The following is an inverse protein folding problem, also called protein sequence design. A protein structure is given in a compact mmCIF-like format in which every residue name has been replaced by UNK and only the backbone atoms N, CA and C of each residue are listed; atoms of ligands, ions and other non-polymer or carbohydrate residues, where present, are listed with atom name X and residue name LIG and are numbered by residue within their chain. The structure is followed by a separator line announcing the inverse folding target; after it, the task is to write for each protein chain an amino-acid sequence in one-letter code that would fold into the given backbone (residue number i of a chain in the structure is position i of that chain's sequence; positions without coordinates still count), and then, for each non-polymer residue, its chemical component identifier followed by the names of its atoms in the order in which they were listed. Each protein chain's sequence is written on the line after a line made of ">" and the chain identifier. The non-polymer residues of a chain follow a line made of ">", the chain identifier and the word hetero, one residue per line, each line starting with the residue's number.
data_IF_361900036449
#
_entry.id   IF_361900036449
#
_cell.length_a   1.000
_cell.length_b   1.000
_cell.length_c   1.000
_cell.angle_alpha   90.00
_cell.angle_beta   90.00
_cell.angle_gamma   90.00
#
_symmetry.space_group_name_H-M   'P 1'
#
loop_
_entity.id
_entity.type
_entity.pdbx_description
1 polymer ?
#
# COMPACT_ATOMS: atom_id res chain seq x y z
N UNK A 1 9.51 34.37 7.91
CA UNK A 1 8.71 34.85 7.34
C UNK A 1 7.69 34.03 7.26
N UNK A 2 6.90 34.18 7.68
CA UNK A 2 5.39 33.00 7.70
C UNK A 2 5.55 32.45 6.46
N UNK A 3 5.76 30.88 5.67
CA UNK A 3 5.48 30.23 4.93
C UNK A 3 3.70 30.74 4.36
N UNK A 4 3.91 31.29 3.28
CA UNK A 4 2.47 31.57 2.72
C UNK A 4 2.33 30.21 1.74
N UNK A 5 2.46 28.64 2.31
CA UNK A 5 1.55 27.49 2.65
C UNK A 5 0.18 27.77 1.87
N UNK A 6 -0.15 27.57 0.49
CA UNK A 6 -1.54 27.74 0.53
C UNK A 6 -1.93 26.56 0.60
N UNK A 7 -2.85 26.30 1.73
CA UNK A 7 -3.88 25.34 1.58
C UNK A 7 -4.66 24.91 0.24
N UNK A 8 -4.57 23.42 -0.35
CA UNK A 8 -4.89 23.17 -1.30
C UNK A 8 -5.75 21.87 -0.89
N UNK A 9 -7.36 21.80 -2.13
CA UNK A 9 -7.48 20.37 -1.60
C UNK A 9 -6.78 19.05 -1.78
N UNK A 10 -7.05 18.31 -1.11
CA UNK A 10 -6.38 16.92 -1.25
C UNK A 10 -7.44 15.94 -1.96
N UNK A 11 -7.23 15.11 -3.09
CA UNK A 11 -7.91 14.25 -3.65
C UNK A 11 -7.36 12.54 -3.41
N UNK A 12 -8.44 12.18 -3.09
CA UNK A 12 -7.63 10.47 -2.54
C UNK A 12 -8.87 9.64 -3.65
N UNK A 13 -8.08 8.93 -4.25
CA UNK A 13 -8.95 7.99 -4.81
C UNK A 13 -8.53 6.17 -4.19
N UNK A 14 -9.59 5.66 -3.94
CA UNK A 14 -9.50 4.25 -3.15
C UNK A 14 -9.61 4.77 -1.63
N UNK A 15 -9.83 5.92 -1.66
CA UNK A 15 -10.13 6.21 -0.01
C UNK A 15 -10.53 5.37 1.21
N UNK A 16 -11.54 4.61 0.60
CA UNK A 16 -12.06 3.55 1.53
C UNK A 16 -11.60 2.25 1.85
N UNK A 17 -9.98 1.85 0.86
CA UNK A 17 -9.09 0.94 1.02
C UNK A 17 -8.26 0.79 2.58
N UNK A 18 -7.22 0.14 2.28
CA UNK A 18 -6.49 0.03 3.71
C UNK A 18 -5.78 1.55 4.09
N UNK A 19 -4.81 1.53 2.99
CA UNK A 19 -4.00 2.51 3.29
C UNK A 19 -5.17 4.35 3.10
N UNK A 20 -6.08 4.18 1.94
CA UNK A 20 -7.02 5.45 1.92
C UNK A 20 -7.40 5.93 2.94
N UNK A 21 -7.83 5.10 3.87
CA UNK A 21 -8.55 5.28 5.16
C UNK A 21 -7.58 5.85 6.39
N UNK A 22 -6.12 5.04 6.27
CA UNK A 22 -5.55 5.99 7.24
C UNK A 22 -4.84 7.02 7.01
N UNK A 23 -4.74 7.54 5.70
CA UNK A 23 -3.94 8.07 5.34
C UNK A 23 -5.29 9.54 5.47
N UNK A 24 -6.79 9.45 5.19
CA UNK A 24 -7.79 10.48 5.31
C UNK A 24 -7.61 10.59 7.09
N UNK A 25 -7.60 9.59 7.62
CA UNK A 25 -7.76 9.73 9.36
C UNK A 25 -6.50 10.51 9.70
N UNK A 26 -5.58 10.07 8.72
CA UNK A 26 -3.75 11.13 9.63
C UNK A 26 -4.47 12.76 8.82
N UNK A 27 -4.73 12.84 7.33
CA UNK A 27 -5.20 14.25 7.32
C UNK A 27 -6.33 14.74 8.20
N UNK A 28 -7.20 14.15 8.68
CA UNK A 28 -8.39 14.83 9.33
C UNK A 28 -7.87 15.23 10.86
N UNK A 29 -6.55 14.82 11.29
CA UNK A 29 -5.97 14.74 12.52
C UNK A 29 -5.14 16.32 12.41
N UNK A 30 -4.53 16.40 11.37
CA UNK A 30 -3.07 17.20 10.93
C UNK A 30 -3.04 18.20 9.69
N UNK A 31 -4.41 18.14 9.28
CA UNK A 31 -4.77 18.61 8.11
C UNK A 31 -3.88 20.52 7.82
N UNK A 32 -4.04 21.48 9.26
CA UNK A 32 -3.37 22.58 9.11
C UNK A 32 -1.87 22.41 8.61
N UNK A 33 -1.54 21.40 8.87
CA UNK A 33 0.24 21.06 9.45
C UNK A 33 0.34 20.48 7.66
N UNK A 34 -0.53 19.94 7.16
CA UNK A 34 -0.04 19.55 5.76
C UNK A 34 -0.55 20.43 4.45
N UNK A 35 -0.89 21.59 5.07
CA UNK A 35 -1.55 22.33 4.03
C UNK A 35 -2.69 22.17 3.13
N UNK A 36 -3.86 21.64 4.18
CA UNK A 36 -4.76 20.97 3.02
C UNK A 36 -5.93 21.49 3.56
N UNK A 37 -6.40 22.33 2.61
CA UNK A 37 -8.04 22.87 2.75
C UNK A 37 -8.95 22.26 3.01
N UNK A 38 -9.49 21.20 2.10
CA UNK A 38 -10.62 20.13 2.43
C UNK A 38 -9.88 18.60 1.74
N UNK A 39 -10.79 17.80 2.28
CA UNK A 39 -10.25 16.28 1.96
C UNK A 39 -11.58 15.87 0.82
N UNK A 40 -11.30 15.48 -0.61
CA UNK A 40 -12.02 15.01 -1.32
C UNK A 40 -11.59 13.47 -1.72
N UNK A 41 -12.49 12.92 -1.21
CA UNK A 41 -12.43 11.42 -1.07
C UNK A 41 -13.50 10.76 -2.51
N UNK A 42 -12.74 9.37 -2.79
CA UNK A 42 -13.31 8.91 -3.90
C UNK A 42 -14.04 7.53 -3.23
N UNK A 43 -15.28 6.91 -3.42
CA UNK A 43 -15.21 5.66 -2.74
C UNK A 43 -16.58 5.43 -4.01
N UNK A 44 -16.65 3.62 -4.05
CA UNK A 44 -17.24 3.33 -4.81
C UNK A 44 -18.98 3.18 -4.62
N UNK A 45 -19.57 3.43 -3.02
CA UNK A 45 -20.63 3.02 -3.42
C UNK A 45 -20.44 3.45 -1.28
N UNK A 46 -21.93 3.43 -1.11
CA UNK A 46 -22.33 3.85 0.28
C UNK A 46 -21.61 2.94 1.64
N UNK A 47 -21.37 1.54 1.36
CA UNK A 47 -21.15 0.76 2.16
C UNK A 47 -19.60 1.42 2.51
N UNK A 48 -18.06 1.82 1.32
CA UNK A 48 -17.00 2.22 1.48
C UNK A 48 -17.30 3.48 2.01
N UNK A 49 -18.44 4.52 1.73
CA UNK A 49 -18.39 5.84 2.44
C UNK A 49 -18.88 5.21 3.95
N UNK A 50 -19.59 5.11 4.51
CA UNK A 50 -20.10 4.85 5.92
C UNK A 50 -17.95 3.94 6.45
N UNK A 51 -17.84 3.16 5.73
CA UNK A 51 -16.64 2.73 6.16
C UNK A 51 -15.41 4.05 6.46
N UNK A 52 -15.61 4.76 6.01
CA UNK A 52 -14.38 6.02 5.34
C UNK A 52 -14.47 6.74 6.89
N UNK A 53 -15.98 7.05 6.79
CA UNK A 53 -16.58 7.90 7.75
C UNK A 53 -16.37 7.68 9.50
N UNK A 54 -16.49 6.16 9.23
CA UNK A 54 -15.92 5.32 10.82
C UNK A 54 -14.46 5.40 10.50
N UNK A 55 -13.74 5.69 10.17
CA UNK A 55 -12.05 5.61 10.04
C UNK A 55 -11.73 7.38 10.80
N UNK A 56 -12.57 7.90 11.03
CA UNK A 56 -12.43 9.60 10.54
C UNK A 56 -12.50 10.09 12.41
N UNK A 57 -11.53 10.84 12.32
CA UNK A 57 -11.74 11.38 14.25
C UNK A 57 -13.08 11.98 14.15
N UNK A 58 -14.26 11.81 15.04
CA UNK A 58 -15.43 12.54 15.55
C UNK A 58 -15.00 13.52 15.80
N UNK A 59 -13.92 14.41 15.94
CA UNK A 59 -13.57 16.27 16.28
C UNK A 59 -13.34 16.36 15.06
N UNK A 60 -13.24 16.49 14.11
CA UNK A 60 -12.71 16.76 13.13
C UNK A 60 -12.73 18.13 12.30
N UNK A 61 -12.44 19.24 12.34
CA UNK A 61 -13.19 20.57 11.56
C UNK A 61 -12.74 20.57 9.85
N UNK A 62 -12.35 19.09 9.37
CA UNK A 62 -11.79 18.97 7.74
C UNK A 62 -13.06 19.34 7.16
N UNK A 63 -12.77 19.97 6.14
CA UNK A 63 -14.11 20.18 4.79
C UNK A 63 -13.86 18.47 4.41
N UNK A 64 -14.66 17.93 4.40
CA UNK A 64 -14.40 16.34 3.64
C UNK A 64 -15.79 16.34 2.95
N UNK A 65 -15.50 16.54 1.40
CA UNK A 65 -16.08 15.77 0.58
C UNK A 65 -16.30 14.66 0.40
N UNK A 66 -16.92 13.81 -0.04
CA UNK A 66 -16.92 12.25 -0.25
C UNK A 66 -17.71 12.21 -1.91
N UNK A 67 -17.71 11.46 -2.77
CA UNK A 67 -18.22 11.61 -3.73
C UNK A 67 -17.79 9.65 -4.15
N UNK A 68 -19.26 9.25 -4.79
CA UNK A 68 -19.58 7.33 -5.20
C UNK A 68 -19.12 8.10 -6.48
N UNK A 69 -18.32 6.69 -6.92
CA UNK A 69 -17.78 6.78 -8.59
C UNK A 69 -16.44 5.20 -8.62
N UNK A 70 -16.09 5.23 -9.85
CA UNK A 70 -15.29 4.18 -10.18
C UNK A 70 -14.20 4.96 -11.01
N UNK A 71 -12.74 4.37 -10.46
CA UNK A 71 -11.91 5.00 -10.87
C UNK A 71 -11.53 4.61 -12.51
N UNK A 72 -12.51 3.39 -13.14
CA UNK A 72 -12.45 2.76 -14.21
C UNK A 72 -13.82 3.09 -15.30
N UNK A 73 -14.10 4.25 -14.51
CA UNK A 73 -15.49 5.41 -15.49
C UNK A 73 -14.87 6.46 -15.28
N UNK A 74 -14.10 6.74 -16.35
CA UNK A 74 -13.70 8.39 -16.85
C UNK A 74 -14.71 9.52 -16.45
N UNK A 75 -16.23 9.43 -16.31
CA UNK A 75 -16.71 10.14 -16.42
C UNK A 75 -17.00 10.71 -14.08
N UNK A 76 -16.35 9.44 -13.97
CA UNK A 76 -16.78 9.92 -12.22
C UNK A 76 -15.33 10.38 -12.12
N UNK A 77 -14.46 10.11 -12.50
CA UNK A 77 -12.88 10.44 -12.56
C UNK A 77 -12.97 12.04 -12.94
N UNK A 78 -13.64 12.72 -13.77
CA UNK A 78 -13.86 13.89 -14.12
C UNK A 78 -15.02 14.87 -13.63
N UNK A 79 -15.76 14.16 -12.77
CA UNK A 79 -16.88 14.72 -11.69
C UNK A 79 -15.71 15.08 -10.48
N UNK A 80 -15.18 13.95 -10.18
CA UNK A 80 -13.98 14.12 -8.95
C UNK A 80 -13.15 15.72 -8.98
N UNK A 81 -12.35 15.35 -10.24
CA UNK A 81 -11.64 16.37 -10.62
C UNK A 81 -12.18 18.01 -10.49
N UNK A 82 -13.13 17.93 -11.21
CA UNK A 82 -14.71 18.64 -10.97
C UNK A 82 -14.94 19.78 -9.91
N UNK A 83 -14.77 18.83 -8.75
CA UNK A 83 -15.33 18.97 -7.28
C UNK A 83 -14.30 19.62 -7.05
N UNK A 84 -13.15 20.00 -7.64
CA UNK A 84 -12.32 20.97 -6.84
C UNK A 84 -12.30 22.43 -7.92
N UNK A 85 -12.10 23.60 -6.92
CA UNK A 85 -12.34 24.81 -8.02
C UNK A 85 -11.03 25.62 -8.50
N UNK A 86 -9.68 24.62 -8.22
CA UNK A 86 -8.54 25.25 -8.31
C UNK A 86 -7.34 24.20 -8.26
N UNK A 87 -6.06 24.61 -8.43
CA UNK A 87 -5.01 23.54 -8.12
C UNK A 87 -5.57 22.37 -6.96
N UNK A 88 -5.42 21.30 -6.82
CA UNK A 88 -5.14 20.22 -6.12
C UNK A 88 -4.12 18.97 -6.17
N UNK A 89 -3.90 18.75 -5.00
CA UNK A 89 -3.03 17.57 -4.78
C UNK A 89 -3.79 16.25 -4.85
N UNK A 90 -2.95 15.11 -5.11
CA UNK A 90 -3.68 13.77 -5.82
C UNK A 90 -3.41 12.82 -5.09
N UNK A 91 -3.86 11.77 -4.44
CA UNK A 91 -2.88 10.85 -3.99
C UNK A 91 -3.83 9.72 -4.44
N UNK A 92 -3.12 8.76 -5.25
CA UNK A 92 -4.02 7.30 -5.97
C UNK A 92 -3.10 6.16 -5.33
N UNK A 93 -4.81 5.82 -4.41
CA UNK A 93 -4.34 4.78 -3.58
C UNK A 93 -5.16 3.31 -4.25
N UNK A 94 -6.37 3.93 -5.11
CA UNK A 94 -6.66 3.14 -6.02
C UNK A 94 -6.33 1.67 -6.79
N UNK A 95 -6.67 1.00 -6.45
CA UNK A 95 -5.81 -0.54 -6.70
C UNK A 95 -6.54 -1.43 -6.36
N UNK A 96 -6.49 -2.84 -6.87
CA UNK A 96 -6.85 -4.07 -6.78
C UNK A 96 -5.63 -5.35 -6.42
N UNK A 97 -5.66 -6.06 -5.59
CA UNK A 97 -4.70 -6.93 -5.04
C UNK A 97 -4.83 -8.44 -6.07
N UNK A 98 -6.17 -8.93 -5.14
CA UNK A 98 -6.57 -10.41 -5.75
C UNK A 98 -8.02 -10.53 -6.22
N UNK A 99 -8.12 -9.78 -7.01
CA UNK A 99 -9.32 -10.09 -7.84
C UNK A 99 -9.56 -11.38 -8.61
N UNK A 100 -11.33 -11.92 -8.88
CA UNK A 100 -11.54 -12.88 -8.95
C UNK A 100 -10.93 -13.73 -10.89
N UNK A 101 -10.83 -12.52 -11.76
CA UNK A 101 -10.37 -12.17 -13.06
C UNK A 101 -8.96 -11.35 -13.27
N UNK A 102 -8.12 -12.21 -13.64
CA UNK A 102 -6.59 -11.56 -14.04
C UNK A 102 -6.78 -10.20 -14.69
N UNK A 103 -8.16 -10.41 -15.88
CA UNK A 103 -8.41 -9.01 -16.61
C UNK A 103 -8.79 -7.68 -15.75
N UNK A 104 -9.49 -7.98 -14.56
CA UNK A 104 -9.69 -6.85 -13.62
C UNK A 104 -8.75 -6.18 -12.92
N UNK A 105 -7.28 -6.51 -12.83
CA UNK A 105 -5.97 -6.09 -12.26
C UNK A 105 -5.44 -5.11 -13.18
N UNK A 106 -5.87 -5.35 -14.82
CA UNK A 106 -4.96 -4.75 -15.40
C UNK A 106 -6.47 -3.19 -16.13
N UNK A 107 -7.73 -3.90 -15.77
CA UNK A 107 -8.51 -2.87 -16.18
C UNK A 107 -8.17 -1.50 -14.69
N UNK A 108 -8.18 -2.14 -13.88
CA UNK A 108 -8.00 -0.92 -12.34
C UNK A 108 -6.29 -0.09 -12.32
N UNK A 109 -5.01 -1.08 -12.06
CA UNK A 109 -4.22 -1.24 -12.02
C UNK A 109 -3.40 -0.45 -13.52
N UNK A 110 -4.03 -0.54 -14.30
CA UNK A 110 -2.86 0.48 -15.26
C UNK A 110 -4.15 0.83 -16.41
N UNK A 111 -5.05 0.59 -16.67
CA UNK A 111 -5.99 1.51 -17.52
C UNK A 111 -6.67 2.70 -16.84
N UNK A 112 -7.20 2.03 -15.78
CA UNK A 112 -7.32 3.51 -14.65
C UNK A 112 -6.66 4.24 -14.05
N UNK A 113 -5.18 4.01 -13.87
CA UNK A 113 -4.25 4.87 -13.29
C UNK A 113 -4.12 5.57 -14.61
N UNK A 114 -4.01 4.93 -15.84
CA UNK A 114 -3.89 5.93 -17.27
C UNK A 114 -4.55 7.09 -16.98
N UNK A 115 -5.95 6.93 -17.14
CA UNK A 115 -6.64 7.42 -17.24
C UNK A 115 -6.95 8.84 -15.70
N UNK A 116 -6.89 8.31 -15.06
CA UNK A 116 -6.59 8.82 -14.03
C UNK A 116 -5.50 10.22 -14.05
N UNK A 117 -4.05 9.59 -13.99
CA UNK A 117 -2.65 10.48 -14.63
C UNK A 117 -3.26 11.87 -15.61
N UNK A 118 -3.26 11.33 -16.42
CA UNK A 118 -3.66 12.21 -17.95
C UNK A 118 -5.18 12.99 -17.70
N UNK A 119 -6.18 12.85 -17.09
CA UNK A 119 -7.16 13.90 -16.46
C UNK A 119 -6.41 14.79 -15.26
N UNK A 120 -5.62 14.07 -14.48
CA UNK A 120 -4.92 14.75 -13.35
C UNK A 120 -3.92 15.88 -14.21
N UNK A 121 -3.18 15.73 -15.18
CA UNK A 121 -2.52 16.43 -16.03
C UNK A 121 -3.23 17.28 -16.47
N UNK A 122 -4.74 17.45 -17.05
CA UNK A 122 -5.35 18.31 -17.91
C UNK A 122 -6.14 19.25 -16.77
N UNK A 123 -6.62 18.90 -15.67
CA UNK A 123 -7.18 19.48 -14.52
C UNK A 123 -6.25 20.40 -13.99
N UNK A 124 -4.81 20.68 -14.06
CA UNK A 124 -3.68 21.20 -13.52
C UNK A 124 -3.72 20.39 -11.90
N UNK A 125 -3.60 19.06 -11.88
CA UNK A 125 -3.07 19.01 -10.38
C UNK A 125 -1.44 19.32 -10.23
N UNK A 126 -1.62 19.88 -8.70
CA UNK A 126 0.05 20.32 -8.41
C UNK A 126 1.16 19.15 -7.92
N UNK A 127 0.14 18.43 -7.55
CA UNK A 127 1.28 17.22 -6.74
C UNK A 127 0.41 15.91 -7.36
N UNK A 128 0.53 15.28 -8.22
CA UNK A 128 0.23 13.63 -7.81
C UNK A 128 0.84 12.36 -7.07
N UNK A 129 0.90 11.89 -6.08
CA UNK A 129 1.38 10.82 -5.62
C UNK A 129 0.75 9.22 -5.94
N UNK A 130 1.26 8.59 -6.77
CA UNK A 130 0.90 7.39 -7.50
C UNK A 130 1.15 6.36 -6.27
N UNK A 131 0.63 5.56 -5.10
CA UNK A 131 0.88 4.28 -4.80
C UNK A 131 1.19 2.77 -5.73
N UNK A 132 2.19 2.39 -5.52
CA UNK A 132 2.51 1.25 -6.65
C UNK A 132 2.86 0.34 -5.41
N UNK A 133 3.96 -0.92 -5.54
CA UNK A 133 4.05 -1.85 -5.02
C UNK A 133 5.69 -2.61 -5.01
N UNK A 134 6.41 -2.89 -4.42
CA UNK A 134 7.36 -4.46 -4.62
C UNK A 134 7.03 -5.23 -6.22
N UNK A 135 5.77 -5.29 -6.06
CA UNK A 135 5.72 -6.01 -7.34
C UNK A 135 5.52 -6.07 -8.71
N UNK A 136 5.75 -4.90 -9.41
CA UNK A 136 6.89 -4.52 -10.94
C UNK A 136 7.94 -5.26 -10.87
N UNK A 137 8.69 -5.47 -9.10
CA UNK A 137 9.88 -5.51 -9.12
C UNK A 137 10.62 -7.15 -9.36
N UNK A 138 9.34 -8.00 -8.84
CA UNK A 138 9.23 -9.03 -8.73
C UNK A 138 10.06 -9.77 -7.01
N UNK A 139 11.15 -10.37 -7.10
CA UNK A 139 11.91 -10.81 -5.77
C UNK A 139 13.43 -10.66 -5.93
N UNK A 140 13.80 -10.63 -4.60
CA UNK A 140 15.12 -10.74 -5.25
C UNK A 140 16.15 -11.96 -5.23
N UNK A 141 16.53 -12.08 -6.24
CA UNK A 141 17.61 -13.41 -6.65
C UNK A 141 18.08 -14.15 -5.77
N UNK A 142 18.34 -13.18 -4.25
CA UNK A 142 19.50 -14.17 -3.63
C UNK A 142 19.16 -13.66 -1.97
N UNK A 143 19.05 -13.89 -1.11
CA UNK A 143 18.67 -13.67 0.58
C UNK A 143 19.24 -12.22 1.16
N UNK A 144 20.35 -11.89 0.63
CA UNK A 144 21.00 -10.63 0.61
C UNK A 144 21.02 -9.90 0.14
N UNK A 145 20.11 -10.01 -1.35
CA UNK A 145 19.83 -8.53 -1.85
C UNK A 145 18.98 -7.95 -1.28
N UNK A 146 18.92 -6.33 -1.95
CA UNK A 146 17.56 -5.61 -1.97
C UNK A 146 17.16 -4.77 -3.05
N UNK A 147 16.30 -4.55 -3.18
CA UNK A 147 15.55 -3.62 -3.99
C UNK A 147 16.36 -2.06 -4.37
N UNK A 148 16.92 -1.87 -5.15
CA UNK A 148 17.52 -0.44 -5.41
C UNK A 148 16.06 0.55 -5.53
N UNK A 149 16.66 1.97 -5.60
CA UNK A 149 15.82 2.94 -5.77
C UNK A 149 15.37 2.99 -7.68
N UNK A 150 16.34 2.58 -8.50
CA UNK A 150 16.81 2.14 -10.12
C UNK A 150 16.35 0.87 -10.65
N UNK A 151 16.16 0.12 -9.26
CA UNK A 151 15.48 -1.57 -10.04
C UNK A 151 14.74 -1.29 -11.23
N UNK A 152 15.48 -2.47 -12.31
CA UNK A 152 14.54 -2.59 -13.62
C UNK A 152 13.26 -3.36 -13.00
N UNK A 153 12.50 -2.96 -14.01
CA UNK A 153 11.18 -3.57 -14.05
C UNK A 153 11.17 -5.58 -14.00
N UNK A 154 11.07 -6.66 -13.18
CA UNK A 154 10.88 -7.54 -13.32
C UNK A 154 9.92 -8.14 -12.76
N UNK A 155 8.40 -7.97 -13.59
CA UNK A 155 7.08 -8.37 -12.56
C UNK A 155 6.73 -9.47 -12.20
N UNK A 156 7.08 -9.96 -10.87
CA UNK A 156 5.86 -11.27 -10.63
C UNK A 156 4.63 -11.13 -11.14
N UNK A 157 4.25 -12.27 -11.66
CA UNK A 157 2.84 -12.60 -12.43
C UNK A 157 1.91 -11.37 -12.99
N UNK A 158 0.69 -11.54 -12.98
CA UNK A 158 -0.51 -10.56 -13.39
C UNK A 158 -0.18 -9.22 -12.49
N UNK A 159 -0.41 -9.32 -11.19
CA UNK A 159 -0.23 -8.20 -10.35
C UNK A 159 0.85 -7.41 -10.54
N UNK A 160 1.97 -8.22 -11.01
CA UNK A 160 3.26 -7.58 -10.82
C UNK A 160 3.00 -6.81 -12.07
N UNK A 161 2.65 -7.55 -13.21
CA UNK A 161 2.87 -6.84 -14.66
C UNK A 161 1.70 -5.37 -14.69
N UNK A 162 0.47 -5.59 -14.10
CA UNK A 162 -0.67 -4.34 -13.71
C UNK A 162 -0.13 -3.39 -13.22
N UNK A 163 0.33 -3.15 -12.18
CA UNK A 163 1.09 -2.48 -11.30
C UNK A 163 2.19 -1.76 -12.09
N UNK A 164 3.17 -2.84 -12.83
CA UNK A 164 4.18 -2.19 -13.83
C UNK A 164 3.73 -1.27 -14.54
N UNK A 165 2.31 -1.67 -15.28
CA UNK A 165 1.78 -0.77 -16.45
C UNK A 165 1.20 0.16 -15.40
N UNK A 166 0.90 0.72 -14.47
CA UNK A 166 0.75 1.46 -14.03
C UNK A 166 1.69 2.63 -13.27
N UNK A 167 2.41 2.27 -13.25
CA UNK A 167 4.16 3.17 -13.09
C UNK A 167 4.57 3.70 -14.37
N UNK A 168 4.24 2.73 -15.53
CA UNK A 168 4.66 3.36 -16.66
C UNK A 168 3.55 4.30 -17.22
N UNK A 169 2.63 4.24 -16.77
CA UNK A 169 1.45 5.09 -17.21
C UNK A 169 1.67 7.04 -16.26
N UNK A 170 2.03 6.64 -15.10
CA UNK A 170 2.66 7.86 -14.72
C UNK A 170 4.08 8.35 -15.13
N UNK A 171 4.61 7.52 -15.45
CA UNK A 171 5.99 7.96 -16.00
C UNK A 171 5.52 8.62 -17.79
N UNK A 172 5.05 8.42 -18.19
CA UNK A 172 4.38 8.57 -19.24
C UNK A 172 3.71 10.31 -19.33
N UNK A 173 3.15 10.22 -18.15
CA UNK A 173 2.00 11.64 -17.63
C UNK A 173 3.20 12.25 -17.46
N UNK A 174 4.43 12.01 -17.01
CA UNK A 174 5.19 12.65 -16.19
C UNK A 174 6.12 13.50 -17.62
N UNK A 175 6.21 12.96 -18.45
CA UNK A 175 6.85 13.16 -20.10
C UNK A 175 6.04 14.23 -20.59
N UNK A 176 4.83 13.90 -20.30
CA UNK A 176 3.67 15.39 -21.08
C UNK A 176 3.92 16.59 -19.99
N UNK A 177 4.25 16.78 -18.89
CA UNK A 177 4.37 17.80 -18.02
C UNK A 177 3.61 17.53 -16.45
N UNK A 178 3.05 16.23 -16.17
CA UNK A 178 2.52 15.75 -14.86
C UNK A 178 3.44 15.72 -14.18
N UNK A 179 3.62 16.92 -13.03
CA UNK A 179 4.09 16.67 -11.95
C UNK A 179 3.39 15.49 -10.75
N UNK A 180 3.79 14.31 -11.14
CA UNK A 180 3.68 13.03 -10.12
C UNK A 180 4.77 12.19 -9.77
N UNK A 181 5.09 11.76 -8.59
CA UNK A 181 6.10 10.87 -7.70
C UNK A 181 5.37 9.73 -7.17
N UNK A 182 6.27 8.58 -7.11
CA UNK A 182 5.89 7.07 -6.84
C UNK A 182 5.72 6.89 -5.83
N UNK A 183 5.46 6.32 -4.69
CA UNK A 183 5.67 5.42 -3.62
C UNK A 183 4.97 3.80 -3.68
N UNK A 184 6.59 3.18 -3.03
CA UNK A 184 6.56 1.98 -3.70
C UNK A 184 6.56 1.20 -1.95
N UNK A 185 5.01 0.83 -1.34
CA UNK A 185 5.26 -0.07 -0.13
C UNK A 185 5.65 -1.49 -0.73
N UNK A 186 6.22 -1.82 0.69
CA UNK A 186 6.35 -3.46 0.65
C UNK A 186 5.04 -4.15 0.99
N UNK A 187 5.01 -5.14 1.86
CA UNK A 187 4.03 -5.74 2.90
C UNK A 187 3.86 -4.47 4.10
N UNK A 188 3.16 -3.88 3.89
CA UNK A 188 2.50 -3.00 4.87
C UNK A 188 1.30 -3.66 6.01
N UNK A 189 1.28 -3.16 7.26
CA UNK A 189 0.44 -4.18 8.47
C UNK A 189 0.05 -2.84 9.53
N UNK A 190 -0.82 -2.75 9.89
CA UNK A 190 -1.19 -2.16 10.87
C UNK A 190 -3.01 -1.72 10.86
N UNK A 191 -3.45 -0.67 11.52
CA UNK A 191 -4.85 -0.59 11.43
C UNK A 191 -5.29 -0.24 10.29
N UNK A 192 -6.84 -0.23 10.17
CA UNK A 192 -7.88 -0.60 9.16
C UNK A 192 -7.56 -1.70 8.43
N UNK A 193 -6.58 -3.20 9.00
CA UNK A 193 -6.67 -4.06 8.00
C UNK A 193 -7.73 -5.07 7.55
N UNK A 194 -7.55 -5.51 6.60
CA UNK A 194 -8.33 -6.39 5.94
C UNK A 194 -8.32 -7.80 6.34
N UNK A 195 -9.20 -8.84 6.20
CA UNK A 195 -9.37 -10.28 7.02
C UNK A 195 -8.28 -10.73 6.79
N UNK A 196 -7.54 -10.92 5.76
CA UNK A 196 -5.92 -12.05 5.60
C UNK A 196 -5.12 -11.22 6.42
N UNK A 197 -5.23 -10.40 7.32
CA UNK A 197 -4.04 -9.88 7.94
C UNK A 197 -3.89 -9.94 9.49
N UNK A 198 -5.80 -10.46 9.81
CA UNK A 198 -6.04 -11.00 10.95
C UNK A 198 -6.13 -12.93 10.82
N UNK A 199 -6.57 -13.09 9.67
CA UNK A 199 -5.65 -14.40 9.27
C UNK A 199 -3.96 -14.66 9.52
N UNK A 200 -3.30 -13.76 9.03
CA UNK A 200 -2.18 -14.12 9.65
C UNK A 200 -1.86 -13.95 11.32
N UNK A 201 -2.43 -13.51 11.96
CA UNK A 201 -2.24 -12.97 13.25
C UNK A 201 -2.55 -14.90 13.77
N UNK A 202 -4.03 -14.88 13.04
CA UNK A 202 -4.22 -16.35 13.91
C UNK A 202 -3.65 -17.61 13.35
N UNK A 203 -2.99 -17.36 12.72
CA UNK A 203 -2.30 -18.45 12.03
C UNK A 203 -0.67 -18.75 12.96
N UNK A 204 -0.55 -17.27 13.40
CA UNK A 204 0.86 -17.38 14.17
C UNK A 204 0.44 -17.68 15.58
N UNK A 205 -0.63 -17.16 15.90
CA UNK A 205 -1.68 -18.06 17.39
C UNK A 205 -1.84 -19.24 17.60
N UNK A 206 -2.02 -19.88 16.33
CA UNK A 206 -2.35 -21.29 16.39
C UNK A 206 -0.93 -21.97 16.36
N UNK A 207 -0.01 -21.72 16.46
CA UNK A 207 1.27 -22.34 15.65
C UNK A 207 1.29 -23.23 14.25
N UNK A 208 0.50 -22.23 13.09
CA UNK A 208 0.17 -22.98 11.93
C UNK A 208 0.44 -22.11 10.92
N UNK A 209 1.70 -21.04 10.93
CA UNK A 209 2.09 -20.30 9.76
C UNK A 209 2.87 -21.15 9.15
N UNK A 210 2.44 -21.21 7.97
CA UNK A 210 3.94 -21.64 7.10
C UNK A 210 5.02 -21.04 6.78
N UNK A 211 6.30 -22.11 7.87
CA UNK A 211 7.95 -21.08 6.74
C UNK A 211 8.23 -22.07 6.55
N UNK A 212 8.95 -21.61 4.88
CA UNK A 212 9.62 -22.58 4.43
C UNK A 212 10.96 -22.65 4.63
N UNK A 213 11.52 -24.13 4.64
CA UNK A 213 12.99 -24.00 5.09
C UNK A 213 13.15 -23.80 6.52
N UNK A 214 14.18 -22.64 7.06
CA UNK A 214 14.42 -22.35 8.21
C UNK A 214 14.01 -20.80 8.56
N UNK A 215 13.69 -20.38 7.34
CA UNK A 215 12.66 -19.02 7.57
C UNK A 215 13.54 -17.93 7.15
N UNK A 216 14.55 -18.25 6.46
CA UNK A 216 15.90 -17.10 5.94
C UNK A 216 15.12 -16.05 5.22
N UNK A 217 14.34 -16.82 4.54
CA UNK A 217 13.83 -15.56 3.42
C UNK A 217 13.26 -14.26 3.87
N UNK A 218 13.83 -12.97 3.44
CA UNK A 218 13.79 -11.67 4.03
C UNK A 218 12.60 -11.30 3.40
N UNK A 219 11.92 -9.94 4.64
CA UNK A 219 11.08 -9.56 4.05
C UNK A 219 10.90 -8.18 4.42
N UNK A 220 10.95 -6.66 3.62
CA UNK A 220 10.59 -5.44 4.14
C UNK A 220 9.11 -5.63 4.74
N UNK A 221 9.22 -4.60 5.51
CA UNK A 221 7.68 -4.55 5.98
C UNK A 221 7.47 -3.36 6.27
N UNK A 222 6.67 -2.45 6.39
CA UNK A 222 5.96 -1.41 7.16
C UNK A 222 4.71 -1.14 7.53
N UNK A 223 4.34 -0.37 8.92
CA UNK A 223 3.95 -0.19 9.73
C UNK A 223 2.89 1.02 9.05
N UNK A 224 1.85 0.74 8.71
CA UNK A 224 0.74 1.89 8.30
C UNK A 224 0.90 3.13 8.86
N UNK A 225 1.21 3.97 9.56
CA UNK A 225 1.27 5.42 10.13
C UNK A 225 2.57 5.62 9.32
N UNK A 226 4.12 5.03 9.48
CA UNK A 226 5.27 5.05 8.65
C UNK A 226 5.15 5.23 7.18
N UNK A 227 4.01 4.62 7.03
CA UNK A 227 4.08 4.25 5.20
C UNK A 227 2.73 5.60 4.96
N UNK A 228 1.95 6.32 5.83
CA UNK A 228 1.30 7.50 5.79
C UNK A 228 2.41 8.65 6.21
N UNK A 229 3.18 8.20 6.64
CA UNK A 229 4.46 9.66 6.64
C UNK A 229 5.55 9.90 5.35
N UNK A 230 5.73 8.60 5.46
CA UNK A 230 6.27 8.50 3.80
C UNK A 230 5.51 8.92 2.68
N UNK A 231 4.46 9.19 2.30
CA UNK A 231 3.30 9.46 1.38
C UNK A 231 3.04 11.14 1.50
N UNK A 232 2.93 11.06 2.72
CA UNK A 232 2.96 12.86 3.20
C UNK A 232 4.31 13.72 2.30
N UNK A 233 5.56 13.04 3.00
CA UNK A 233 6.71 13.54 2.59
C UNK A 233 6.88 13.31 0.76
N UNK A 234 6.08 12.29 0.30
CA UNK A 234 6.32 12.40 -0.95
C UNK A 234 5.36 13.15 -1.66
N UNK A 235 4.34 13.60 -1.24
CA UNK A 235 3.41 14.68 -1.56
C UNK A 235 3.71 16.22 -1.40
N UNK A 236 4.61 16.20 -0.42
CA UNK A 236 5.57 17.37 -0.17
C UNK A 236 7.31 17.53 -0.79
N UNK A 237 7.25 16.59 -1.58
CA UNK A 237 8.34 16.85 -2.30
C UNK A 237 8.57 17.85 -3.24
N UNK A 238 9.62 18.67 -3.45
CA UNK A 238 9.99 19.95 -4.31
C UNK A 238 10.77 19.58 -5.15
N UNK A 239 11.63 18.41 -5.28
CA UNK A 239 12.23 17.70 -6.31
C UNK A 239 11.91 17.58 -7.54
N UNK A 240 12.54 16.40 -8.38
CA UNK A 240 11.83 16.20 -9.95
C UNK A 240 11.09 15.36 -9.96
N UNK A 241 10.52 15.41 -11.03
CA UNK A 241 8.94 14.11 -11.47
C UNK A 241 9.46 13.31 -11.54
N UNK A 242 8.93 11.94 -11.75
CA UNK A 242 8.68 10.81 -11.71
C UNK A 242 9.40 9.65 -10.90
N UNK A 243 10.28 10.83 -9.83
CA UNK A 243 10.90 10.03 -8.95
C UNK A 243 10.25 9.03 -7.73
N UNK A 244 10.42 7.58 -7.55
CA UNK A 244 10.19 6.44 -7.43
C UNK A 244 10.77 6.19 -5.76
N UNK A 245 9.75 5.95 -4.16
CA UNK A 245 10.95 5.61 -3.62
C UNK A 245 9.94 4.18 -2.69
N UNK A 246 11.03 3.55 -2.11
CA UNK A 246 10.50 2.35 -1.38
C UNK A 246 9.73 3.54 0.15
N UNK A 247 9.00 2.83 0.46
CA UNK A 247 8.47 3.34 1.27
C UNK A 247 8.66 1.98 2.71
N UNK A 248 9.42 1.92 3.68
CA UNK A 248 9.57 0.26 4.37
C UNK A 248 10.10 1.15 5.55
N UNK A 249 10.34 -0.39 6.52
CA UNK A 249 11.12 -0.43 7.88
C UNK A 249 12.56 -0.45 7.09
N UNK A 250 13.73 0.33 8.46
CA UNK A 250 14.95 0.47 8.39
C UNK A 250 15.68 -0.78 7.75
N UNK A 251 15.50 -1.93 7.89
CA UNK A 251 15.72 -3.22 7.85
C UNK A 251 14.62 -4.04 6.88
N UNK A 252 15.05 -5.27 6.60
CA UNK A 252 14.28 -6.33 5.83
C UNK A 252 14.96 -7.02 7.50
N UNK A 253 13.00 -8.06 7.45
CA UNK A 253 13.23 -9.29 8.48
C UNK A 253 12.96 -10.59 7.61
N UNK A 254 13.42 -11.06 8.77
CA UNK A 254 13.70 -13.01 8.20
C UNK A 254 11.98 -13.14 8.23
N UNK A 255 11.73 -14.49 7.53
CA UNK A 255 10.04 -14.60 8.11
C UNK A 255 10.10 -15.49 9.19
N UNK A 256 11.16 -16.06 10.07
CA UNK A 256 10.88 -16.37 11.23
C UNK A 256 11.14 -15.24 12.45
N UNK A 257 11.81 -14.36 12.11
CA UNK A 257 11.93 -12.81 12.77
C UNK A 257 10.30 -12.73 12.82
N UNK A 258 9.86 -12.22 11.92
CA UNK A 258 8.74 -11.63 11.51
C UNK A 258 7.43 -12.86 12.19
N UNK A 259 7.95 -13.96 12.56
CA UNK A 259 6.64 -14.85 13.52
C UNK A 259 6.91 -14.87 14.53
N UNK A 260 8.34 -14.94 15.26
CA UNK A 260 8.70 -14.64 16.48
C UNK A 260 8.29 -13.52 17.23
N UNK A 261 8.35 -12.04 16.04
CA UNK A 261 7.97 -10.97 16.76
C UNK A 261 6.30 -10.67 17.26
N UNK A 262 5.85 -11.59 16.07
CA UNK A 262 4.22 -12.02 16.06
C UNK A 262 4.22 -12.22 17.35
N UNK A 263 4.34 -13.36 17.29
CA UNK A 263 4.01 -14.58 18.63
C UNK A 263 4.27 -14.05 20.00
N UNK A 264 5.10 -12.88 20.27
CA UNK A 264 5.83 -12.27 21.60
C UNK A 264 5.02 -11.28 21.45
N UNK A 265 4.51 -10.20 20.43
CA UNK A 265 3.52 -9.04 20.39
C UNK A 265 1.90 -9.92 21.44
N UNK A 266 1.52 -10.77 20.25
CA UNK A 266 0.17 -11.86 20.92
C UNK A 266 0.44 -12.00 22.46
N UNK A 267 1.39 -12.90 22.51
CA UNK A 267 1.44 -12.98 24.14
C UNK A 267 1.47 -11.85 25.15
N UNK A 268 1.96 -10.68 24.59
CA UNK A 268 2.12 -9.30 25.32
C UNK A 268 0.65 -8.94 25.12
N UNK A 269 0.31 -8.48 24.46
CA UNK A 269 -1.59 -8.68 24.59
C UNK A 269 -2.34 -9.17 24.77
N UNK A 270 -2.27 -10.33 25.46
CA UNK A 270 -2.48 -11.47 26.38
C UNK A 270 -3.22 -12.39 25.88
N UNK A 271 -2.75 -12.80 24.70
CA UNK A 271 -3.15 -14.11 24.06
C UNK A 271 -1.85 -15.14 24.11
N UNK A 272 -3.01 -16.58 24.38
CA UNK A 272 -1.92 -18.03 24.74
C UNK A 272 -1.65 -18.25 23.20
N UNK A 273 0.20 -18.27 23.17
CA UNK A 273 0.67 -18.40 21.71
C UNK A 273 1.02 -19.68 21.71
N UNK A 274 0.63 -20.86 20.57
CA UNK A 274 1.49 -21.99 20.10
C UNK A 274 2.60 -21.86 19.65
N UNK A 275 3.41 -22.56 19.89
CA UNK A 275 4.76 -22.68 19.54
C UNK A 275 4.30 -22.80 17.75
N UNK A 276 5.48 -22.32 16.58
CA UNK A 276 5.15 -22.20 15.11
C UNK A 276 6.15 -23.79 15.02
N UNK A 277 5.70 -24.83 14.38
CA UNK A 277 6.61 -25.45 13.93
C UNK A 277 5.97 -26.47 12.48
N UNK A 278 5.12 -25.38 11.62
CA UNK A 278 4.83 -25.54 10.42
C UNK A 278 6.01 -25.45 9.50
N UNK A 279 6.67 -26.08 9.44
CA UNK A 279 7.77 -25.96 8.26
C UNK A 279 7.27 -26.76 6.79
N UNK A 280 7.53 -26.23 5.82
CA UNK A 280 7.43 -26.26 4.25
C UNK A 280 8.84 -26.45 3.33
N UNK A 281 8.89 -27.80 2.59
CA UNK A 281 10.41 -27.35 1.98
C UNK A 281 9.83 -26.53 1.00
N UNK A 282 11.48 -25.95 0.60
CA UNK A 282 11.39 -24.68 -0.23
C UNK A 282 10.84 -25.20 -1.89
N UNK A 283 10.28 -26.62 -2.28
CA UNK A 283 10.14 -26.98 -3.53
C UNK A 283 8.63 -27.02 -3.20
N UNK A 284 7.98 -27.20 -2.58
CA UNK A 284 6.09 -26.58 -2.57
C UNK A 284 6.30 -24.95 -2.64
N UNK A 285 6.93 -24.21 -2.74
CA UNK A 285 7.12 -22.79 -2.98
C UNK A 285 6.76 -22.89 -4.47
N UNK A 286 8.24 -23.44 -5.03
CA UNK A 286 8.27 -23.54 -6.49
C UNK A 286 7.04 -24.02 -7.13
N UNK A 287 6.37 -25.18 -6.67
CA UNK A 287 5.40 -25.94 -7.26
C UNK A 287 4.32 -25.18 -7.08
N UNK A 288 3.47 -24.42 -6.43
CA UNK A 288 2.89 -23.11 -6.13
C UNK A 288 2.75 -22.23 -7.15
N UNK A 289 4.43 -21.57 -7.16
CA UNK A 289 4.55 -20.56 -7.88
C UNK A 289 4.06 -21.14 -9.75
N UNK A 290 4.65 -22.31 -10.08
CA UNK A 290 4.40 -23.32 -11.35
C UNK A 290 2.60 -23.49 -11.42
N UNK A 291 2.07 -23.49 -10.50
CA UNK A 291 0.68 -24.19 -10.52
C UNK A 291 -0.15 -22.43 -10.74
N UNK A 292 0.45 -21.23 -10.32
CA UNK A 292 -0.23 -20.31 -10.11
C UNK A 292 0.39 -19.66 -11.55
N UNK A 293 1.12 -19.59 -11.94
CA UNK A 293 1.61 -19.02 -13.54
C UNK A 293 0.73 -19.87 -14.73
N UNK A 294 0.17 -21.24 -14.33
CA UNK A 294 -0.43 -22.01 -15.04
C UNK A 294 -2.23 -21.33 -14.75
N UNK A 295 -3.00 -21.10 -13.89
CA UNK A 295 -4.06 -21.05 -13.54
C UNK A 295 -4.13 -19.46 -13.95
N UNK A 296 -3.20 -18.70 -13.93
CA UNK A 296 -3.49 -17.33 -14.33
C UNK A 296 -2.96 -16.95 -16.05
N UNK A 297 -2.40 -17.92 -16.45
CA UNK A 297 -3.23 -17.91 -17.87
C UNK A 297 -4.29 -18.40 -18.57
N UNK A 298 -5.21 -19.40 -17.47
CA UNK A 298 -6.44 -19.56 -17.92
C UNK A 298 -7.24 -18.03 -18.04
N UNK A 299 -7.03 -17.18 -16.97
CA UNK A 299 -7.30 -15.72 -16.92
C UNK A 299 -8.06 -15.88 -15.68
N UNK A 300 -7.91 -16.87 -14.66
CA UNK A 300 -8.21 -16.92 -13.49
C UNK A 300 -7.03 -16.42 -12.50
N UNK A 301 -7.67 -16.09 -10.79
CA UNK A 301 -6.41 -15.47 -9.79
C UNK A 301 -6.85 -16.48 -8.63
N UNK A 302 -5.81 -17.02 -8.05
CA UNK A 302 -6.53 -18.27 -6.96
C UNK A 302 -5.49 -17.67 -6.11
N UNK A 303 -6.16 -16.86 -5.01
CA UNK A 303 -5.19 -15.96 -4.02
C UNK A 303 -4.19 -16.53 -3.24
N UNK A 304 -4.80 -18.04 -2.73
CA UNK A 304 -3.96 -18.79 -1.70
C UNK A 304 -2.81 -19.35 -2.33
N UNK A 305 -3.02 -19.95 -3.79
CA UNK A 305 -1.91 -20.26 -4.73
C UNK A 305 -0.64 -19.51 -4.82
N UNK A 306 -1.16 -18.22 -5.36
CA UNK A 306 -0.67 -16.66 -4.95
C UNK A 306 0.51 -16.84 -4.01
N UNK A 307 -0.13 -16.74 -2.87
CA UNK A 307 0.60 -15.99 -1.54
C UNK A 307 1.62 -16.97 -1.61
N UNK A 308 1.45 -18.46 -1.54
CA UNK A 308 1.93 -20.05 -1.16
C UNK A 308 3.06 -19.68 -2.32
N UNK A 309 2.78 -19.61 -3.17
CA UNK A 309 4.39 -19.19 -4.29
C UNK A 309 5.11 -18.15 -3.97
N UNK A 310 4.39 -17.19 -3.36
CA UNK A 310 5.30 -15.67 -2.53
C UNK A 310 6.04 -15.65 -1.86
N UNK A 311 5.49 -16.65 -0.98
CA UNK A 311 6.12 -16.78 0.61
C UNK A 311 7.69 -17.12 1.00
N UNK A 312 7.66 -17.79 -0.53
CA UNK A 312 9.38 -18.60 -0.19
C UNK A 312 10.07 -17.67 -0.92
N UNK A 313 9.71 -16.65 -1.34
CA UNK A 313 10.94 -15.58 -1.74
C UNK A 313 11.56 -14.82 -1.06
N UNK A 314 12.79 -13.55 -0.92
CA UNK A 314 12.65 -12.60 -0.29
C UNK A 314 12.34 -11.50 -1.26
N UNK A 315 12.11 -10.56 -0.53
CA UNK A 315 11.32 -9.03 -1.05
C UNK A 315 11.75 -8.09 -0.01
N UNK A 316 12.84 -7.67 -0.32
CA UNK A 316 13.80 -6.55 0.44
C UNK A 316 14.20 -5.27 -0.32
N UNK A 317 13.89 -4.16 0.76
CA UNK A 317 13.86 -2.76 -0.30
C UNK A 317 15.13 -1.78 0.11
N UNK A 318 15.98 -1.24 -0.20
CA UNK A 318 16.65 -0.25 0.15
C UNK A 318 15.66 0.64 0.54
N UNK A 319 15.66 1.65 1.41
CA UNK A 319 15.12 2.96 1.70
C UNK A 319 15.97 4.08 1.63
N UNK A 320 17.27 3.88 1.51
CA UNK A 320 18.18 5.14 1.26
C UNK A 320 18.16 6.58 1.04
N UNK A 321 17.40 5.98 -0.86
CA UNK A 321 16.76 7.21 -1.45
C UNK A 321 15.68 8.24 -0.78
N UNK A 322 14.73 7.00 0.02
CA UNK A 322 13.44 7.77 0.54
C UNK A 322 14.19 8.49 2.06
N UNK A 323 14.77 8.31 2.74
CA UNK A 323 15.65 8.82 3.59
C UNK A 323 16.53 10.12 3.12
N UNK A 324 17.05 9.73 2.21
CA UNK A 324 17.82 11.06 1.32
C UNK A 324 17.24 12.10 0.89
N UNK A 325 16.06 11.71 0.16
CA UNK A 325 15.33 12.71 -0.84
C UNK A 325 14.25 13.35 0.23
N UNK A 326 13.64 12.22 1.21
CA UNK A 326 12.12 13.24 1.38
C UNK A 326 12.64 12.95 3.36
N UNK A 327 13.58 12.96 3.83
CA UNK A 327 14.07 13.07 5.28
C UNK A 327 13.24 11.65 5.62
N UNK A 328 12.62 10.39 5.09
CA UNK A 328 11.77 9.64 5.75
C UNK A 328 12.78 8.50 6.86
N UNK A 329 12.52 8.68 7.64
CA UNK A 329 12.88 7.70 8.83
C UNK A 329 11.66 7.14 9.39
N UNK A 330 11.33 5.94 9.69
CA UNK A 330 9.89 5.08 9.91
C UNK A 330 10.33 5.05 11.53
N UNK A 331 9.02 5.83 12.19
CA UNK A 331 9.43 6.17 13.89
C UNK A 331 8.47 4.85 14.76
N UNK A 332 8.07 3.72 14.23
CA UNK A 332 7.40 2.68 14.80
C UNK A 332 7.81 1.81 14.33
N UNK A 333 8.56 0.89 15.05
CA UNK A 333 9.49 -0.65 15.07
C UNK A 333 8.23 -2.04 14.74
N UNK A 334 8.79 -2.96 13.66
CA UNK A 334 7.82 -4.02 13.72
C UNK A 334 7.33 -4.26 14.81
N UNK A 335 7.81 -4.68 15.98
CA UNK A 335 7.41 -4.87 16.84
C UNK A 335 5.95 -4.18 17.88
N UNK A 336 6.31 -2.91 18.42
CA UNK A 336 5.09 -1.78 18.41
C UNK A 336 4.06 -1.80 17.64
N UNK A 337 4.60 -1.67 15.95
CA UNK A 337 3.30 -1.61 15.26
C UNK A 337 2.63 -2.90 15.23
N UNK A 338 3.22 -4.26 15.54
CA UNK A 338 1.98 -5.44 15.43
C UNK A 338 1.60 -5.53 16.98
N UNK A 339 1.77 -4.65 18.03
CA UNK A 339 1.30 -4.77 19.04
C UNK A 339 -0.16 -3.78 18.73
N UNK A 340 0.20 -2.82 18.50
CA UNK A 340 -1.01 -1.63 17.79
C UNK A 340 -2.09 -1.81 16.72
N UNK A 341 -1.37 -3.00 16.07
CA UNK A 341 -2.03 -4.08 14.89
C UNK A 341 -3.74 -4.97 15.95
N UNK A 342 -2.66 -5.50 16.44
CA UNK A 342 -3.58 -6.67 17.89
C UNK A 342 -4.62 -5.93 18.66
N UNK A 343 -4.14 -4.86 19.23
CA UNK A 343 -4.97 -3.92 19.75
C UNK A 343 -6.19 -3.25 19.49
N UNK A 344 -5.64 -3.11 17.73
CA UNK A 344 -6.64 -2.91 17.04
C UNK A 344 -8.34 -3.39 16.94
N UNK A 345 -7.32 -4.63 16.20
CA UNK A 345 -8.60 -5.59 16.48
C UNK A 345 -9.24 -5.53 17.46
N UNK A 346 -8.71 -5.74 18.61
CA UNK A 346 -9.43 -6.32 20.10
C UNK A 346 -10.24 -4.91 20.07
N UNK A 347 -10.20 -3.74 19.98
CA UNK A 347 -10.98 -2.63 19.86
C UNK A 347 -11.99 -2.91 18.96
N UNK A 348 -11.98 -3.39 17.53
CA UNK A 348 -12.98 -3.51 16.35
C UNK A 348 -13.75 -4.85 17.11
N UNK A 349 -13.85 -5.69 17.83
CA UNK A 349 -13.94 -6.85 18.64
C UNK A 349 -13.86 -7.90 17.48
N UNK A 350 -12.54 -7.62 16.74
CA UNK A 350 -11.81 -8.88 16.04
C UNK A 350 -11.47 -9.68 16.89
N UNK A 351 -11.61 -11.14 16.92
CA UNK A 351 -10.98 -12.32 17.14
C UNK A 351 -9.97 -12.75 16.70
N UNK A 352 -8.73 -13.02 17.25
CA UNK A 352 -7.80 -13.35 16.72
C UNK A 352 -7.31 -14.68 16.82
#
# INVERSE_FOLDING_TARGET
>A
MPNNSTHLPLIITGAAGWLGRALSAHVAHNADGLGVSQLIALVRNSEEEVLLQSSLPKDNNLDLRILTGDVTNTSDIDRLFASSSGAFDLVHTAGIIHPKKIADLFAVNETATKNVMQRALHRGARRVVHISSNSPFGNNPHTQDTFRADEPFNPYLAYGASKMGGEIAVQESVSQGLNAVIVRPPWFYGPFQPARQTTFFSMVKSGKFPVFGDGAQRRSMVFIDNLVDGVCRARAWEGESGRGWWIADTQAYCVSEIVETVGRALTDEGHTVKKNRLRLPHLLGQVAETADGFIQRTGRYVQQVHVLGEMNKTIACDISSATHDLGYVPAVSLYEGMRRSIRWCAQQGIEL
#
